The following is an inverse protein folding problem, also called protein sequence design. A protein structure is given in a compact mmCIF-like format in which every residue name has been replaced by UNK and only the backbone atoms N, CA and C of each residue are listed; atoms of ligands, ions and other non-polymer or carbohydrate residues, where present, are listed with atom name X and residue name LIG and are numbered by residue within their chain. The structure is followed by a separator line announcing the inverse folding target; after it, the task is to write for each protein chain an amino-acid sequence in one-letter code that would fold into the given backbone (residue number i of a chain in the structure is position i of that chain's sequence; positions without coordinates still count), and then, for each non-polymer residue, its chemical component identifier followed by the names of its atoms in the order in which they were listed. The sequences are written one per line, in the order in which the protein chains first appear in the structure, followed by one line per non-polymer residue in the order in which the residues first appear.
data_IF_731464220408
#
_entry.id   IF_731464220408
#
_cell.length_a   1.000
_cell.length_b   1.000
_cell.length_c   1.000
_cell.angle_alpha   90.00
_cell.angle_beta   90.00
_cell.angle_gamma   90.00
#
_symmetry.space_group_name_H-M   'P 1'
#
loop_
_entity.id
_entity.type
_entity.pdbx_description
1 polymer ?
#
# COMPACT_ATOMS: atom_id res chain seq x y z
N UNK A 1 3.96 -5.29 -13.91
CA UNK A 1 3.27 -5.82 -13.17
C UNK A 1 2.21 -6.48 -13.62
N UNK A 2 1.24 -7.26 -12.45
CA UNK A 2 0.04 -7.99 -13.46
C UNK A 2 -1.04 -6.93 -12.80
N UNK A 3 -1.74 -6.40 -14.47
CA UNK A 3 -2.57 -5.06 -14.26
C UNK A 3 -3.59 -5.59 -13.25
N UNK A 4 -4.64 -6.70 -13.55
CA UNK A 4 -5.67 -7.34 -12.84
C UNK A 4 -5.45 -7.10 -10.85
N UNK A 5 -3.98 -7.18 -10.48
CA UNK A 5 -3.43 -7.19 -9.55
C UNK A 5 -3.60 -5.91 -8.84
N UNK A 6 -2.90 -4.87 -9.91
CA UNK A 6 -2.72 -3.41 -9.37
C UNK A 6 -4.52 -2.83 -9.35
N UNK A 7 -4.87 -3.05 -10.13
CA UNK A 7 -6.15 -2.03 -10.26
C UNK A 7 -7.05 -2.54 -9.14
N UNK A 8 -7.30 -3.74 -9.08
CA UNK A 8 -7.99 -4.63 -8.01
C UNK A 8 -7.81 -4.04 -6.63
N UNK A 9 -6.43 -3.89 -6.53
CA UNK A 9 -5.77 -3.38 -5.05
C UNK A 9 -5.97 -2.17 -4.77
N UNK A 10 -6.07 -1.15 -6.17
CA UNK A 10 -6.17 0.52 -6.28
C UNK A 10 -7.74 1.17 -6.20
N UNK A 11 -8.69 0.03 -6.92
CA UNK A 11 -10.09 0.14 -6.62
C UNK A 11 -10.69 0.58 -5.36
N UNK A 12 -9.83 0.25 -4.03
CA UNK A 12 -10.67 0.26 -3.09
C UNK A 12 -10.31 1.67 -2.50
N UNK A 13 -11.05 1.98 -1.94
CA UNK A 13 -10.24 3.43 -0.98
C UNK A 13 -9.36 3.83 0.00
N UNK A 14 -9.63 2.33 1.00
CA UNK A 14 -9.18 2.45 2.04
C UNK A 14 -7.39 2.26 1.55
N UNK A 15 -7.08 1.49 0.70
CA UNK A 15 -6.02 0.70 0.19
C UNK A 15 -5.56 2.25 -0.43
N UNK A 16 -6.09 2.74 -1.33
CA UNK A 16 -5.14 4.52 -2.12
C UNK A 16 -5.00 5.17 -1.06
N UNK A 17 -5.70 5.52 0.07
CA UNK A 17 -5.55 5.88 1.46
C UNK A 17 -4.19 5.40 1.85
N UNK A 18 -4.34 4.31 1.88
CA UNK A 18 -3.01 3.81 3.07
C UNK A 18 -1.56 3.71 2.20
N UNK A 19 -2.10 3.49 0.92
CA UNK A 19 -0.33 3.54 0.12
C UNK A 19 -0.52 5.47 0.14
N UNK A 20 -0.83 6.02 0.23
CA UNK A 20 -0.34 7.86 0.23
C UNK A 20 -0.18 7.87 1.72
N UNK A 21 -0.54 7.45 2.60
CA UNK A 21 0.25 7.31 4.30
C UNK A 21 1.54 6.98 4.41
N UNK A 22 1.39 5.61 3.23
CA UNK A 22 3.03 5.20 3.38
C UNK A 22 4.19 5.97 2.55
N UNK A 23 3.47 6.64 1.40
CA UNK A 23 4.58 7.34 0.77
C UNK A 23 4.93 8.36 1.33
N UNK A 24 4.04 8.80 1.97
CA UNK A 24 4.02 10.22 2.72
C UNK A 24 4.86 10.61 4.03
N UNK A 25 4.51 9.56 4.45
CA UNK A 25 5.14 8.78 5.62
C UNK A 25 6.54 8.47 6.19
N UNK A 26 6.97 7.65 4.89
CA UNK A 26 7.81 6.21 4.86
C UNK A 26 7.55 4.97 5.34
N UNK A 27 8.27 4.16 6.12
CA UNK A 27 8.03 2.86 6.54
C UNK A 27 7.50 2.86 7.78
N UNK A 28 6.02 2.08 7.91
CA UNK A 28 5.77 1.72 8.96
C UNK A 28 5.04 0.56 9.26
N UNK A 29 4.42 0.25 10.41
CA UNK A 29 3.80 -1.00 11.06
C UNK A 29 2.32 -0.99 11.12
N UNK A 30 1.54 -2.40 10.65
CA UNK A 30 -0.18 -1.61 10.96
C UNK A 30 -0.58 -1.34 11.90
N UNK A 31 -0.06 -1.47 13.13
CA UNK A 31 -0.37 -0.45 14.44
C UNK A 31 0.02 0.89 13.94
N UNK A 32 0.75 1.59 13.83
CA UNK A 32 1.04 2.80 13.11
C UNK A 32 0.15 3.51 11.93
N UNK A 33 0.00 2.66 11.17
CA UNK A 33 -0.87 2.68 9.94
C UNK A 33 -2.33 2.75 10.34
N UNK A 34 -2.89 1.96 11.18
CA UNK A 34 -4.37 2.32 11.65
C UNK A 34 -4.62 3.08 12.42
N UNK A 35 -3.06 3.29 13.65
CA UNK A 35 -3.75 4.32 14.22
C UNK A 35 -3.65 5.95 13.54
N UNK A 36 -2.81 6.09 12.59
CA UNK A 36 -2.93 7.04 11.82
C UNK A 36 -3.78 7.41 11.19
N UNK A 37 -4.70 6.28 10.15
CA UNK A 37 -5.91 6.19 9.50
C UNK A 37 -6.96 6.19 10.35
N UNK A 38 -7.35 6.31 11.29
CA UNK A 38 -8.18 6.08 12.04
C UNK A 38 -8.03 8.39 12.28
N UNK A 39 -7.05 8.41 12.99
CA UNK A 39 -7.11 9.50 13.47
C UNK A 39 -7.47 10.75 12.35
N UNK A 40 -7.13 10.55 10.81
CA UNK A 40 -7.52 11.28 9.43
C UNK A 40 -8.56 10.89 8.84
N UNK A 41 -9.05 9.70 8.45
CA UNK A 41 -10.44 9.75 8.26
C UNK A 41 -11.55 8.80 8.85
N UNK A 42 -11.31 7.88 9.07
CA UNK A 42 -12.64 6.86 9.98
C UNK A 42 -12.41 6.09 10.33
N UNK A 43 -12.68 5.53 11.51
CA UNK A 43 -12.46 4.41 12.19
C UNK A 43 -12.49 3.04 11.80
N UNK A 44 -11.66 2.05 11.57
CA UNK A 44 -11.64 0.88 11.04
C UNK A 44 -10.92 0.19 11.69
N UNK A 45 -11.57 -1.48 11.93
CA UNK A 45 -10.59 -2.42 12.31
C UNK A 45 -9.39 -2.41 12.18
N UNK A 46 -8.60 -2.56 13.40
CA UNK A 46 -6.89 -2.86 12.56
C UNK A 46 -6.41 -4.00 11.72
N UNK A 47 -7.42 -5.59 12.30
CA UNK A 47 -7.51 -6.52 10.69
C UNK A 47 -7.90 -5.93 9.82
N UNK A 48 -8.36 -5.24 9.52
CA UNK A 48 -9.34 -4.49 8.12
C UNK A 48 -8.12 -3.46 7.42
N UNK A 49 -7.15 -3.01 8.36
CA UNK A 49 -6.27 -1.73 7.75
C UNK A 49 -4.68 -3.04 7.31
N UNK A 50 -4.45 -4.19 8.30
CA UNK A 50 -3.57 -5.31 8.15
C UNK A 50 -3.70 -5.88 7.01
N UNK A 51 -5.18 -6.04 6.66
CA UNK A 51 -5.68 -6.97 5.40
C UNK A 51 -5.32 -6.41 4.05
N UNK A 52 -5.60 -4.78 3.96
CA UNK A 52 -5.80 -3.49 2.97
C UNK A 52 -3.92 -3.89 2.71
N UNK A 53 -3.04 -3.62 3.80
CA UNK A 53 -1.44 -3.48 3.62
C UNK A 53 -1.13 -4.45 2.56
N UNK A 54 -1.82 -6.24 3.14
CA UNK A 54 -1.29 -7.20 2.74
C UNK A 54 -1.64 -7.28 1.40
N UNK A 55 -3.13 -6.63 0.76
CA UNK A 55 -3.31 -6.71 -0.61
C UNK A 55 -2.62 -6.16 -1.80
N UNK A 56 -1.80 -5.05 -0.79
CA UNK A 56 -1.19 -3.59 -1.85
C UNK A 56 0.17 -4.43 -1.82
N UNK A 57 0.92 -5.18 -0.86
CA UNK A 57 1.98 -6.17 -0.46
C UNK A 57 1.99 -7.32 -1.87
N UNK A 58 0.81 -8.00 -1.75
CA UNK A 58 0.58 -8.73 -2.41
C UNK A 58 0.80 -8.58 -4.22
N UNK A 59 0.05 -6.87 -4.53
CA UNK A 59 -0.03 -6.48 -5.82
C UNK A 59 1.02 -6.02 -6.05
N UNK A 60 2.32 -5.77 -5.66
CA UNK A 60 3.71 -5.29 -5.76
C UNK A 60 4.30 -3.60 -5.84
N UNK A 61 2.48 -3.02 -5.03
CA UNK A 61 2.91 -1.84 -4.72
C UNK A 61 3.41 -1.37 -3.27
N UNK A 62 3.30 -1.99 -2.35
CA UNK A 62 3.96 -2.02 -1.49
C UNK A 62 4.81 -3.17 -1.32
N UNK A 63 5.97 -3.23 -0.37
CA UNK A 63 6.92 -4.44 0.53
C UNK A 63 6.52 -3.92 1.92
N UNK A 64 7.43 -5.22 2.56
CA UNK A 64 7.77 -5.87 4.04
C UNK A 64 9.01 -5.95 4.39
N UNK A 65 9.36 -5.66 4.91
CA UNK A 65 10.74 -6.63 5.50
C UNK A 65 10.23 -6.10 7.24
N UNK A 66 10.91 -7.35 8.23
CA UNK A 66 11.02 -7.18 9.85
C UNK A 66 12.40 -6.05 9.80
N UNK A 67 11.85 -5.30 11.10
CA UNK A 67 12.71 -4.39 11.71
C UNK A 67 13.15 -5.07 12.81
N UNK A 68 13.70 -5.13 13.21
CA UNK A 68 14.57 -5.87 14.39
C UNK A 68 14.13 -5.21 16.08
N UNK A 69 13.74 -3.68 15.89
CA UNK A 69 13.56 -3.06 16.99
C UNK A 69 11.70 -3.14 16.48
N UNK A 70 11.46 -3.10 15.65
CA UNK A 70 9.57 -2.33 15.56
C UNK A 70 8.89 -3.09 14.96
N UNK A 71 9.28 -4.76 14.25
CA UNK A 71 8.78 -5.61 13.76
C UNK A 71 8.41 -5.38 12.21
N UNK A 72 7.38 -6.27 12.03
CA UNK A 72 6.84 -6.15 10.26
C UNK A 72 6.59 -3.91 10.09
N UNK A 73 7.11 -3.86 9.08
CA UNK A 73 6.87 -2.86 8.51
C UNK A 73 7.02 -2.72 7.23
N UNK A 74 6.22 -1.97 6.41
CA UNK A 74 5.37 -1.78 5.11
C UNK A 74 5.94 -0.93 4.64
N UNK A 75 6.67 -0.31 3.33
CA UNK A 75 7.21 0.46 2.95
C UNK A 75 6.69 0.53 1.49
N UNK A 76 6.62 2.12 0.79
CA UNK A 76 6.26 1.97 -0.89
C UNK A 76 6.94 1.52 -1.33
N UNK A 77 6.65 0.26 -2.28
CA UNK A 77 7.98 -0.23 -3.17
C UNK A 77 8.32 0.66 -4.29
N UNK A 78 6.99 1.87 -4.82
CA UNK A 78 6.53 2.62 -6.27
C UNK A 78 6.06 3.66 -5.44
N UNK A 79 6.31 4.83 -6.20
CA UNK A 79 5.13 6.00 -6.08
C UNK A 79 4.76 6.47 -7.32
N UNK A 80 5.34 6.00 -8.36
CA UNK A 80 4.32 6.22 -9.75
C UNK A 80 4.00 4.49 -10.69
N UNK A 81 3.09 4.73 -11.11
CA UNK A 81 2.61 3.95 -12.10
C UNK A 81 2.40 4.34 -13.65
N UNK A 82 2.61 3.74 -14.23
CA UNK A 82 2.35 3.72 -15.93
C UNK A 82 1.57 2.58 -16.23
N UNK A 83 0.45 3.28 -17.05
CA UNK A 83 -0.27 1.53 -17.39
C UNK A 83 -0.61 2.40 -18.95
N UNK A 84 -0.23 1.20 -19.80
CA UNK A 84 -0.13 1.35 -21.23
C UNK A 84 -1.98 0.55 -21.02
N UNK A 85 -2.59 1.37 -22.37
CA UNK A 85 -3.91 0.59 -22.50
C UNK A 85 -3.71 0.36 -23.75
N UNK A 86 -2.91 0.28 -24.64
CA UNK A 86 -2.70 -0.71 -25.81
C UNK A 86 -2.54 -1.86 -25.56
N UNK A 87 -1.61 -2.59 -24.89
CA UNK A 87 -0.89 -3.74 -24.14
C UNK A 87 -1.70 -4.23 -22.83
N UNK A 88 -2.37 -3.44 -21.78
CA UNK A 88 -2.97 -3.64 -21.17
C UNK A 88 -1.73 -3.82 -20.20
N UNK A 89 -0.85 -3.10 -20.18
CA UNK A 89 0.27 -3.50 -19.12
C UNK A 89 0.84 -2.43 -18.15
N UNK A 90 1.47 -2.59 -16.76
CA UNK A 90 1.71 -1.93 -16.25
C UNK A 90 3.56 -1.84 -15.59
N UNK A 91 3.98 -0.82 -15.30
CA UNK A 91 5.05 -0.60 -14.90
C UNK A 91 5.29 0.48 -13.83
N UNK A 92 6.17 0.46 -13.15
CA UNK A 92 6.83 0.98 -11.94
C UNK A 92 7.90 2.28 -13.23
N UNK A 93 7.14 3.36 -12.72
CA UNK A 93 8.13 4.44 -12.81
C UNK A 93 9.52 4.80 -11.73
N UNK A 94 10.30 4.30 -12.10
CA UNK A 94 11.99 4.82 -11.29
C UNK A 94 11.99 5.94 -11.22
N UNK A 95 12.76 6.85 -10.10
CA UNK A 95 12.84 8.09 -10.15
C UNK A 95 14.70 7.72 -10.37
#
# INVERSE_FOLDING_TARGET
MNIEDVCSALSNPTRRRLMSLVIARGPMSSKQAHEIYQRKFETYRRESIYKSLETLVSANLLEKAYDEDDGLRYSARIAQLQLNLEDMEVESVAE
#
